data_IF_130433514794
#
_entry.id   IF_130433514794
#
_cell.length_a   1.000
_cell.length_b   1.000
_cell.length_c   1.000
_cell.angle_alpha   90.00
_cell.angle_beta   90.00
_cell.angle_gamma   90.00
#
_symmetry.space_group_name_H-M   'P 1'
#
loop_
_entity.id
_entity.type
_entity.pdbx_description
1 polymer ?
#
# COMPACT_ATOMS: atom_id res chain seq x y z
N UNK A 1 -0.68 10.19 9.48
CA UNK A 1 -0.95 9.17 8.75
C UNK A 1 -1.00 9.13 7.13
N UNK A 2 -1.60 10.23 6.71
CA UNK A 2 -1.59 10.80 5.60
C UNK A 2 -0.47 10.99 4.72
N UNK A 3 0.51 11.18 5.24
CA UNK A 3 2.15 11.69 5.00
C UNK A 3 2.98 10.14 4.99
N UNK A 4 2.34 9.14 5.32
CA UNK A 4 2.77 7.75 5.20
C UNK A 4 1.85 6.84 4.06
N UNK A 5 0.61 7.11 3.91
CA UNK A 5 0.50 6.57 2.75
C UNK A 5 0.36 7.27 1.39
N UNK A 6 0.77 8.88 1.53
CA UNK A 6 1.48 9.04 0.18
C UNK A 6 2.94 8.57 0.06
N UNK A 7 3.88 8.38 0.91
CA UNK A 7 5.17 7.59 0.61
C UNK A 7 5.02 6.33 0.10
N UNK A 8 4.02 5.63 0.64
CA UNK A 8 3.83 4.32 0.00
C UNK A 8 3.18 4.21 -1.26
N UNK A 9 1.79 5.25 -1.56
CA UNK A 9 1.45 5.27 -2.56
C UNK A 9 2.85 5.96 -3.87
N UNK A 10 3.60 6.73 -3.42
CA UNK A 10 4.59 7.08 -4.13
C UNK A 10 5.59 5.70 -4.45
N UNK A 11 6.50 4.99 -3.40
CA UNK A 11 7.05 3.98 -3.53
C UNK A 11 6.34 2.83 -4.16
N UNK A 12 5.08 2.58 -4.12
CA UNK A 12 4.50 1.80 -5.27
C UNK A 12 4.49 2.64 -6.72
N UNK A 13 4.30 3.75 -7.08
CA UNK A 13 4.68 3.73 -8.79
C UNK A 13 6.25 3.72 -9.01
N UNK A 14 6.94 4.06 -7.64
CA UNK A 14 8.37 4.03 -7.89
C UNK A 14 8.75 2.59 -8.17
N UNK A 15 7.95 1.78 -7.73
CA UNK A 15 8.48 0.26 -8.07
C UNK A 15 7.83 -0.29 -9.20
N UNK A 16 6.89 0.48 -9.62
CA UNK A 16 6.48 0.08 -11.02
C UNK A 16 7.63 0.61 -12.25
N UNK A 17 8.06 2.28 -12.07
CA UNK A 17 8.65 2.51 -12.93
C UNK A 17 10.38 2.09 -13.12
N UNK A 18 10.95 1.53 -11.66
CA UNK A 18 12.20 0.77 -11.50
C UNK A 18 11.87 -0.56 -12.60
N UNK A 19 10.83 -0.97 -11.92
CA UNK A 19 10.49 -2.37 -12.52
C UNK A 19 10.63 -2.45 -14.44
N UNK A 20 9.98 -1.59 -14.90
CA UNK A 20 9.71 -1.04 -16.87
C UNK A 20 11.28 -0.86 -16.90
N UNK A 21 12.15 -0.37 -16.27
CA UNK A 21 13.37 0.01 -16.60
C UNK A 21 14.55 -1.27 -16.95
N UNK A 22 14.64 -2.03 -15.37
CA UNK A 22 15.46 -3.06 -15.19
C UNK A 22 14.51 -4.63 -15.57
N UNK A 23 13.80 -4.35 -15.92
CA UNK A 23 13.13 -5.48 -16.69
C UNK A 23 13.72 -6.17 -17.98
N UNK A 24 14.56 -5.57 -18.61
CA UNK A 24 15.32 -6.11 -19.96
C UNK A 24 16.65 -6.27 -19.52
N UNK A 25 17.43 -5.79 -18.26
CA UNK A 25 18.86 -6.13 -17.96
C UNK A 25 18.37 -7.31 -16.73
N UNK A 26 17.78 -7.25 -16.55
CA UNK A 26 17.42 -8.50 -15.74
C UNK A 26 16.92 -9.55 -16.14
N UNK A 27 16.71 -9.50 -17.51
CA UNK A 27 16.43 -10.41 -18.63
C UNK A 27 17.14 -11.33 -18.74
N UNK A 28 18.31 -10.51 -19.40
CA UNK A 28 19.67 -10.48 -19.82
C UNK A 28 20.65 -11.20 -18.54
N UNK A 29 20.56 -10.73 -17.51
CA UNK A 29 21.46 -11.43 -16.32
C UNK A 29 20.99 -12.71 -16.02
N UNK A 30 19.81 -13.19 -16.04
CA UNK A 30 19.43 -14.46 -15.86
C UNK A 30 18.89 -15.09 -16.98
N UNK A 31 19.17 -14.95 -18.15
CA UNK A 31 18.93 -15.51 -19.72
C UNK A 31 17.75 -16.47 -19.56
N UNK A 32 16.87 -15.48 -18.95
CA UNK A 32 15.45 -15.87 -19.23
C UNK A 32 14.57 -14.50 -19.76
N UNK A 33 13.50 -15.13 -20.56
CA UNK A 33 12.62 -14.03 -20.97
C UNK A 33 11.88 -13.17 -20.28
N UNK A 34 11.55 -11.96 -20.70
CA UNK A 34 10.99 -10.90 -20.22
C UNK A 34 10.02 -11.52 -19.22
N UNK A 35 8.85 -12.47 -19.71
CA UNK A 35 7.69 -12.82 -19.31
C UNK A 35 8.16 -13.38 -17.72
N UNK A 36 9.08 -13.95 -17.63
CA UNK A 36 9.52 -14.59 -16.67
C UNK A 36 9.74 -13.46 -15.18
N UNK A 37 10.75 -12.79 -15.97
CA UNK A 37 10.84 -11.81 -14.63
C UNK A 37 9.62 -10.73 -14.45
N UNK A 38 8.72 -10.34 -15.65
CA UNK A 38 7.64 -9.65 -15.00
C UNK A 38 6.60 -10.68 -14.14
N UNK A 39 6.40 -12.08 -14.53
CA UNK A 39 5.76 -13.57 -13.15
C UNK A 39 6.33 -12.53 -11.83
N UNK A 40 7.61 -11.92 -11.19
CA UNK A 40 7.41 -11.63 -10.33
C UNK A 40 6.89 -10.10 -9.58
N UNK A 41 6.80 -9.63 -10.83
CA UNK A 41 6.29 -8.69 -10.45
C UNK A 41 4.33 -8.72 -10.18
N UNK A 42 4.26 -9.67 -11.19
CA UNK A 42 2.69 -9.88 -10.97
C UNK A 42 2.41 -10.49 -9.89
N UNK A 43 3.32 -11.26 -9.19
CA UNK A 43 3.22 -12.04 -7.67
C UNK A 43 3.33 -11.11 -7.25
N UNK A 44 3.97 -10.22 -6.82
CA UNK A 44 4.35 -9.27 -5.47
C UNK A 44 2.79 -8.32 -5.39
N UNK A 45 2.54 -7.78 -6.65
CA UNK A 45 1.40 -7.17 -6.91
C UNK A 45 -0.13 -7.89 -6.50
N UNK A 46 -0.30 -9.45 -6.51
CA UNK A 46 -1.25 -10.34 -6.25
C UNK A 46 -1.27 -10.14 -4.75
N UNK A 47 0.01 -10.71 -4.46
CA UNK A 47 0.57 -10.67 -2.58
C UNK A 47 0.39 -9.55 -1.79
N UNK A 48 0.89 -8.82 -2.63
CA UNK A 48 0.26 -6.87 -1.50
C UNK A 48 -1.24 -6.63 -1.43
N UNK A 49 -2.46 -7.55 -2.56
CA UNK A 49 -3.46 -7.40 -2.75
C UNK A 49 -4.22 -8.06 -1.04
N UNK A 50 -3.59 -9.21 -1.19
CA UNK A 50 -3.54 -10.45 -0.18
C UNK A 50 -3.33 -9.87 1.10
N UNK A 51 -2.67 -8.94 1.18
CA UNK A 51 -1.53 -8.28 2.64
C UNK A 51 -2.88 -7.27 3.21
N UNK A 52 -3.30 -6.52 2.04
CA UNK A 52 -3.87 -5.61 2.28
C UNK A 52 -5.31 -6.22 2.62
N UNK A 53 -5.99 -6.72 2.51
CA UNK A 53 -7.23 -7.44 2.66
C UNK A 53 -6.75 -7.98 4.06
N UNK A 54 -5.79 -8.85 4.16
CA UNK A 54 -5.49 -9.46 5.53
C UNK A 54 -5.18 -8.45 6.72
N UNK A 55 -4.21 -7.68 6.57
CA UNK A 55 -3.71 -6.05 7.14
C UNK A 55 -4.87 -5.69 7.71
N UNK A 56 -6.41 -5.42 6.84
CA UNK A 56 -7.78 -5.03 7.27
C UNK A 56 -8.36 -5.49 8.37
N UNK A 57 -7.77 -7.01 8.56
CA UNK A 57 -8.13 -7.81 9.68
C UNK A 57 -7.22 -7.24 10.71
N UNK A 58 -5.58 -7.43 10.69
CA UNK A 58 -4.82 -7.65 11.36
C UNK A 58 -4.46 -6.11 12.23
N UNK A 59 -5.32 -5.37 11.75
CA UNK A 59 -5.69 -3.72 12.72
C UNK A 59 -6.49 -3.96 13.26
N UNK A 60 -7.42 -4.84 13.43
CA UNK A 60 -8.89 -4.95 14.12
C UNK A 60 -8.42 -5.35 15.55
N UNK A 61 -7.13 -5.97 15.34
CA UNK A 61 -6.53 -6.77 16.52
C UNK A 61 -5.39 -5.90 17.29
N UNK A 62 -4.18 -5.83 15.99
CA UNK A 62 -3.18 -5.20 16.79
C UNK A 62 -2.95 -3.51 17.04
N UNK A 63 -4.18 -3.11 16.03
CA UNK A 63 -3.96 -1.71 15.60
C UNK A 63 -3.16 -1.16 14.59
N UNK A 64 -3.35 -0.04 14.11
CA UNK A 64 -2.94 0.45 12.56
C UNK A 64 -1.34 1.15 12.65
N UNK A 65 -1.24 1.25 14.08
CA UNK A 65 0.31 1.95 13.71
C UNK A 65 1.01 0.66 13.82
N UNK A 66 1.27 -0.68 14.82
CA UNK A 66 1.56 -1.41 14.81
C UNK A 66 2.30 -2.10 13.35
N UNK A 67 0.80 -2.41 12.59
CA UNK A 67 0.76 -2.90 10.86
C UNK A 67 1.16 -2.32 10.57
N UNK A 68 1.41 -1.18 10.49
CA UNK A 68 1.75 0.09 9.44
C UNK A 68 3.64 -0.45 9.60
N UNK A 69 4.07 -0.06 10.55
CA UNK A 69 5.70 -0.24 11.24
C UNK A 69 6.18 -1.52 11.11
N UNK A 70 5.11 -2.47 10.77
CA UNK A 70 6.18 -3.98 10.40
C UNK A 70 5.82 -4.11 8.79
N UNK A 71 4.63 -3.20 7.97
CA UNK A 71 4.76 -3.47 6.87
C UNK A 71 6.13 -2.45 6.14
N UNK A 72 6.33 -1.09 6.65
CA UNK A 72 7.89 -0.71 6.37
C UNK A 72 8.74 -1.55 6.51
N UNK A 73 9.11 -1.90 7.67
CA UNK A 73 10.12 -3.05 7.99
C UNK A 73 10.22 -3.88 6.97
N UNK A 74 9.22 -4.95 6.94
CA UNK A 74 9.01 -5.63 5.96
C UNK A 74 9.23 -5.38 4.71
N UNK A 75 9.26 -4.23 4.23
CA UNK A 75 8.96 -3.95 2.66
C UNK A 75 10.70 -3.22 2.46
N UNK A 76 11.13 -2.56 3.50
CA UNK A 76 12.43 -2.35 3.30
C UNK A 76 13.59 -3.10 3.45
N UNK A 77 13.35 -4.06 4.52
CA UNK A 77 14.39 -5.48 4.56
C UNK A 77 14.20 -6.40 3.22
N UNK A 78 12.98 -6.57 2.60
CA UNK A 78 12.89 -7.12 1.51
C UNK A 78 13.55 -6.70 0.32
N UNK A 79 13.15 -5.67 -0.26
CA UNK A 79 13.73 -4.64 -1.05
C UNK A 79 15.58 -5.04 -0.85
N UNK A 80 16.23 -4.73 0.25
CA UNK A 80 17.49 -4.70 0.47
C UNK A 80 18.21 -6.22 0.34
N UNK A 81 17.48 -6.87 0.87
CA UNK A 81 17.85 -8.15 0.61
C UNK A 81 17.54 -8.99 -0.39
N UNK A 82 16.62 -8.74 -0.95
CA UNK A 82 16.57 -8.87 -3.06
C UNK A 82 17.90 -8.47 -3.62
N UNK A 83 18.62 -7.21 -2.97
CA UNK A 83 19.37 -6.33 -3.94
C UNK A 83 20.85 -7.42 -3.81
N UNK A 84 21.15 -7.99 -2.52
CA UNK A 84 22.13 -8.50 -1.84
C UNK A 84 21.98 -10.12 -2.62
N UNK A 85 20.95 -10.69 -2.22
CA UNK A 85 20.53 -11.84 -2.77
C UNK A 85 19.59 -12.14 -4.71
N UNK A 86 19.83 -11.29 -4.95
CA UNK A 86 19.48 -11.43 -6.28
C UNK A 86 20.28 -11.82 -7.46
N UNK A 87 21.30 -13.24 -7.14
CA UNK A 87 21.87 -13.70 -8.16
C UNK A 87 20.86 -15.06 -8.80
N UNK A 88 19.53 -14.97 -8.16
CA UNK A 88 18.85 -16.37 -8.34
C UNK A 88 17.62 -15.69 -8.50
N UNK A 89 16.89 -16.65 -9.71
CA UNK A 89 15.43 -16.04 -10.07
C UNK A 89 14.25 -16.06 -9.11
N UNK A 90 14.98 -17.39 -8.42
CA UNK A 90 13.91 -17.81 -7.52
C UNK A 90 13.77 -17.18 -5.54
N UNK A 91 15.25 -16.22 -5.80
CA UNK A 91 15.40 -15.57 -4.34
C UNK A 91 14.53 -14.25 -4.87
N UNK A 92 14.67 -13.57 -6.34
CA UNK A 92 13.69 -12.57 -6.78
C UNK A 92 12.43 -12.96 -6.63
N UNK A 93 11.80 -13.90 -6.86
CA UNK A 93 10.53 -14.16 -6.92
C UNK A 93 10.13 -14.00 -5.44
N UNK A 94 10.95 -14.91 -4.34
CA UNK A 94 10.37 -14.72 -2.76
C UNK A 94 10.77 -13.76 -2.03
N UNK A 95 11.64 -12.84 -2.45
CA UNK A 95 12.09 -11.50 -1.62
C UNK A 95 11.13 -10.47 -2.04
N UNK A 96 10.98 -10.35 -3.72
CA UNK A 96 10.23 -9.47 -4.39
C UNK A 96 8.71 -9.67 -3.73
N UNK A 97 8.36 -10.72 -3.73
CA UNK A 97 6.66 -11.03 -3.46
C UNK A 97 7.23 -11.04 -2.09
N UNK A 98 7.73 -10.94 -0.92
CA UNK A 98 8.01 -10.36 0.60
C UNK A 98 7.91 -8.66 0.33
N UNK A 99 8.52 -8.30 -0.70
CA UNK A 99 8.71 -6.79 -0.71
C UNK A 99 6.78 -6.41 -0.67
N UNK A 100 6.22 -7.20 -2.03
CA UNK A 100 4.44 -6.95 -2.21
C UNK A 100 3.61 -7.00 -0.59
N UNK A 101 3.95 -8.11 0.18
CA UNK A 101 3.42 -8.31 1.04
C UNK A 101 3.47 -7.00 2.26
N UNK A 102 4.69 -6.30 2.63
CA UNK A 102 5.24 -5.15 3.09
C UNK A 102 4.49 -3.78 2.75
N UNK A 103 4.32 -4.05 1.32
CA UNK A 103 3.73 -2.39 0.66
C UNK A 103 2.06 -2.99 1.07
N UNK A 104 1.91 -3.73 1.32
CA UNK A 104 0.53 -4.36 1.66
C UNK A 104 -0.17 -3.87 2.75
N UNK A 105 0.74 -4.39 3.61
CA UNK A 105 0.84 -4.52 4.86
C UNK A 105 0.68 -2.42 5.23
N UNK A 106 1.29 -2.03 4.94
CA UNK A 106 1.88 -0.22 5.20
C UNK A 106 0.95 0.38 4.64
N UNK A 107 0.43 -0.09 3.53
CA UNK A 107 -1.10 0.52 2.89
C UNK A 107 -2.14 0.82 3.46
N UNK A 108 -2.60 -0.48 4.60
CA UNK A 108 -3.66 -0.53 4.76
C UNK A 108 -3.84 0.56 6.26
N UNK A 109 -2.60 0.79 7.13
CA UNK A 109 -3.02 1.25 8.11
C UNK A 109 -2.84 3.14 8.16
N UNK A 110 -2.72 3.50 7.08
CA UNK A 110 -3.34 5.05 6.71
C UNK A 110 -4.75 4.91 6.19
N UNK A 111 -4.86 3.84 5.72
CA UNK A 111 -6.40 3.82 4.87
C UNK A 111 -7.40 3.56 6.59
N UNK A 112 -7.01 2.89 7.32
CA UNK A 112 -8.02 2.72 8.27
C UNK A 112 -7.44 4.20 9.71
N UNK A 113 -6.92 4.78 8.90
CA UNK A 113 -6.63 6.29 9.45
C UNK A 113 -7.11 7.40 9.39
N UNK A 114 -7.78 7.28 7.90
CA UNK A 114 -8.48 8.27 7.35
C UNK A 114 -9.81 8.28 8.17
N UNK A 115 -9.98 9.73 8.52
CA UNK A 115 -11.51 9.73 8.97
C UNK A 115 -12.51 9.45 8.44
N UNK A 116 -13.52 8.59 8.57
CA UNK A 116 -14.70 8.30 8.08
C UNK A 116 -15.79 9.40 7.88
N UNK A 117 -15.61 10.37 6.77
CA UNK A 117 -16.71 11.22 6.09
C UNK A 117 -17.44 10.31 6.21
N UNK A 118 -18.52 9.89 6.98
CA UNK A 118 -20.01 9.38 6.75
C UNK A 118 -20.35 8.86 8.67
N UNK A 119 -20.17 10.08 9.65
CA UNK A 119 -21.24 9.75 10.52
C UNK A 119 -21.53 11.16 11.74
N UNK A 120 -22.04 12.05 10.15
CA UNK A 120 -22.62 13.45 10.64
C UNK A 120 -23.34 13.96 10.24
N UNK A 121 -24.52 12.79 9.75
CA UNK A 121 -26.08 13.64 9.66
C UNK A 121 -27.34 13.05 10.27
N UNK A 122 -26.77 12.25 11.42
CA UNK A 122 -27.82 11.81 12.39
C UNK A 122 -27.79 12.60 13.13
N UNK A 123 -28.85 13.38 13.23
CA UNK A 123 -29.70 13.94 14.01
C UNK A 123 -29.50 15.73 14.66
N UNK A 124 -29.57 16.74 13.15
CA UNK A 124 -30.32 17.87 13.77
C UNK A 124 -31.59 18.16 13.74
N UNK A 125 -32.91 17.66 14.67
CA UNK A 125 -33.92 18.34 13.98
C UNK A 125 -33.89 20.23 13.80
N UNK A 126 -34.58 20.51 12.91
CA UNK A 126 -34.66 21.89 12.68
C UNK A 126 -34.50 23.57 13.43
N UNK A 127 -33.42 23.64 13.10
CA UNK A 127 -33.26 24.95 12.76
C UNK A 127 -33.62 25.69 11.87
N UNK A 128 -35.41 26.08 11.82
CA UNK A 128 -35.27 26.89 10.90
C UNK A 128 -34.42 28.19 10.36
N UNK A 129 -34.16 29.20 9.41
CA UNK A 129 -33.38 30.18 9.11
C UNK A 129 -33.81 31.12 10.04
N UNK A 130 -33.67 31.98 10.96
CA UNK A 130 -33.71 32.79 12.55
C UNK A 130 -33.97 34.31 11.46
N UNK A 131 -34.10 34.59 9.96
CA UNK A 131 -34.53 35.77 8.92
C UNK A 131 -36.04 35.93 9.18
N UNK A 132 -36.98 35.31 9.02
CA UNK A 132 -38.03 34.89 8.63
C UNK A 132 -38.88 35.82 9.87
N UNK A 133 -38.35 36.72 10.68
CA UNK A 133 -39.13 37.95 11.06
C UNK A 133 -38.57 38.97 11.13
N UNK A 134 -38.43 39.79 10.13
CA UNK A 134 -38.41 41.13 10.61
C UNK A 134 -39.54 41.74 9.99
N UNK A 135 -40.62 42.88 10.34
CA UNK A 135 -41.97 43.50 9.88
C UNK A 135 -41.76 44.28 8.78
N UNK A 136 -42.31 44.36 7.76
CA UNK A 136 -42.10 44.92 6.70
C UNK A 136 -42.34 47.07 7.48
N UNK A 137 -41.69 47.90 6.40
CA UNK A 137 -42.99 48.55 5.80
C UNK A 137 -43.00 49.25 5.29
#
# INVERSE_FOLDING_TARGET
>A
MVALAAIVVQAGFGSFYAWSVFREPLSAVYGVGVARVNAAFFLANLLSGFAAFGGGLLIRWAGARAVGVLGGVLYGGAIFLAGVFGESLTALYLLYGLSGVGLGLGYVAPVAALPGGSRTSRGSPTASPSWASAPGP
#
